data_IF_099142646633
#
_entry.id   IF_099142646633
#
_cell.length_a   1.000
_cell.length_b   1.000
_cell.length_c   1.000
_cell.angle_alpha   90.00
_cell.angle_beta   90.00
_cell.angle_gamma   90.00
#
_symmetry.space_group_name_H-M   'P 1'
#
loop_
_entity.id
_entity.type
_entity.pdbx_description
1 polymer ?
#
# COMPACT_ATOMS: atom_id res chain seq x y z
N UNK A 1 22.93 15.14 83.98
CA UNK A 1 21.69 14.85 83.31
C UNK A 1 22.22 14.73 81.70
N UNK A 2 21.64 13.81 81.34
CA UNK A 2 22.02 12.76 79.95
C UNK A 2 21.43 13.56 78.76
N UNK A 3 21.62 13.96 77.60
CA UNK A 3 20.90 14.33 76.15
C UNK A 3 21.49 13.28 75.04
N UNK A 4 21.05 12.44 74.78
CA UNK A 4 21.50 11.63 73.55
C UNK A 4 21.33 12.05 72.36
N UNK A 5 22.39 12.34 71.47
CA UNK A 5 22.33 12.60 69.96
C UNK A 5 22.08 11.54 69.34
N UNK A 6 20.67 11.86 68.61
CA UNK A 6 20.78 10.75 67.45
C UNK A 6 20.63 11.34 66.34
N UNK A 7 21.78 10.76 65.89
CA UNK A 7 22.59 10.91 64.62
C UNK A 7 22.11 10.22 63.40
N UNK A 8 20.94 10.88 62.41
CA UNK A 8 20.46 10.34 61.17
C UNK A 8 21.41 10.37 59.92
N UNK A 9 21.16 8.53 59.67
CA UNK A 9 22.34 8.01 58.31
C UNK A 9 21.03 8.86 57.55
N UNK A 10 21.68 9.49 56.52
CA UNK A 10 21.11 9.65 54.81
C UNK A 10 21.78 9.15 54.13
N UNK A 11 21.17 7.30 53.37
CA UNK A 11 21.70 6.65 52.39
C UNK A 11 21.37 7.20 50.68
N UNK A 12 22.26 7.08 50.50
CA UNK A 12 21.60 7.82 48.90
C UNK A 12 20.87 6.75 48.03
N UNK A 13 19.43 7.29 48.06
CA UNK A 13 18.79 7.06 46.91
C UNK A 13 19.21 6.49 45.91
N UNK A 14 19.34 5.35 45.22
CA UNK A 14 20.01 4.81 44.02
C UNK A 14 18.77 5.12 42.85
N UNK A 15 18.31 6.05 42.41
CA UNK A 15 17.40 6.05 41.33
C UNK A 15 17.58 4.56 40.65
N UNK A 16 16.97 3.92 39.94
CA UNK A 16 17.01 3.00 38.85
C UNK A 16 15.96 3.53 37.96
N UNK A 17 16.87 4.36 36.85
CA UNK A 17 15.94 4.51 35.41
C UNK A 17 16.01 2.91 34.87
N UNK A 18 14.40 2.80 35.03
CA UNK A 18 13.84 1.66 34.10
C UNK A 18 13.81 2.16 32.82
N UNK A 19 14.78 2.23 32.03
CA UNK A 19 14.56 1.96 30.70
C UNK A 19 13.67 1.08 29.70
N UNK A 20 12.13 1.74 29.66
CA UNK A 20 11.23 1.25 29.04
C UNK A 20 11.94 0.65 27.90
N UNK A 21 12.17 0.10 27.74
CA UNK A 21 12.25 -0.72 25.95
C UNK A 21 10.86 -1.14 25.86
N UNK A 22 10.55 -0.52 24.82
CA UNK A 22 9.09 -1.17 23.57
C UNK A 22 10.15 -2.05 23.11
N UNK A 23 9.54 -2.98 23.80
CA UNK A 23 9.35 -4.40 23.44
C UNK A 23 7.93 -4.76 22.37
N UNK A 24 8.44 -4.44 21.17
CA UNK A 24 7.25 -4.94 20.21
C UNK A 24 7.12 -6.71 20.36
N UNK A 25 5.78 -6.49 21.07
CA UNK A 25 5.15 -7.90 21.23
C UNK A 25 5.07 -9.11 19.90
N UNK A 26 5.70 -9.99 19.93
CA UNK A 26 5.84 -10.87 18.74
C UNK A 26 4.76 -10.98 17.92
N UNK A 27 4.98 -10.63 16.59
CA UNK A 27 3.60 -11.21 15.79
C UNK A 27 3.33 -12.62 16.12
N UNK A 28 2.40 -12.75 16.49
CA UNK A 28 1.48 -14.17 16.71
C UNK A 28 1.48 -14.84 14.80
N UNK A 29 2.18 -15.77 14.72
CA UNK A 29 1.89 -16.09 13.07
C UNK A 29 0.76 -16.40 12.93
N UNK A 30 0.15 -16.01 11.63
CA UNK A 30 -1.41 -16.43 11.65
C UNK A 30 -1.55 -17.93 11.44
N UNK A 31 -2.73 -18.33 11.89
CA UNK A 31 -2.74 -19.77 12.17
C UNK A 31 -2.23 -20.63 10.74
N UNK A 32 -2.31 -21.58 11.17
CA UNK A 32 -1.66 -22.41 9.51
C UNK A 32 -2.57 -22.73 8.02
N UNK A 33 -3.91 -22.99 9.13
CA UNK A 33 -5.22 -22.93 8.58
C UNK A 33 -5.22 -21.52 7.54
N UNK A 34 -5.26 -20.32 8.08
CA UNK A 34 -5.36 -19.30 7.25
C UNK A 34 -4.24 -18.66 6.68
N UNK A 35 -2.77 -19.21 6.76
CA UNK A 35 -1.52 -19.34 5.62
C UNK A 35 -1.81 -20.46 5.15
N UNK A 36 -2.64 -21.32 4.57
CA UNK A 36 -2.84 -22.08 3.90
C UNK A 36 -3.93 -21.72 2.70
N UNK A 37 -4.73 -21.36 3.15
CA UNK A 37 -5.99 -20.84 2.43
C UNK A 37 -5.06 -19.47 1.56
N UNK A 38 -4.73 -18.85 1.95
CA UNK A 38 -3.94 -17.49 0.97
C UNK A 38 -3.00 -18.29 -0.03
N UNK A 39 -2.03 -19.44 0.48
CA UNK A 39 -1.10 -19.81 -0.12
C UNK A 39 -2.21 -20.57 -1.45
N UNK A 40 -3.12 -21.42 -1.20
CA UNK A 40 -4.23 -21.69 -2.23
C UNK A 40 -4.50 -21.36 -3.31
N UNK A 41 -4.68 -19.49 -2.45
CA UNK A 41 -5.60 -18.39 -3.78
C UNK A 41 -4.13 -18.10 -4.29
N UNK A 42 -2.44 -18.11 -4.19
CA UNK A 42 -2.04 -17.52 -4.60
C UNK A 42 -1.67 -18.78 -5.97
N UNK A 43 -1.30 -20.17 -5.34
CA UNK A 43 -1.19 -21.32 -6.60
C UNK A 43 -1.49 -21.65 -7.19
N UNK A 44 -3.30 -21.44 -7.04
CA UNK A 44 -4.24 -21.05 -8.32
C UNK A 44 -4.49 -20.60 -9.25
N UNK A 45 -3.46 -19.23 -8.72
CA UNK A 45 -3.20 -18.43 -10.37
C UNK A 45 -1.86 -18.73 -10.78
N UNK A 46 -1.15 -19.88 -10.28
CA UNK A 46 0.40 -20.23 -10.51
C UNK A 46 1.43 -18.90 -10.18
N UNK A 47 0.97 -18.75 -8.83
CA UNK A 47 2.09 -17.35 -8.10
C UNK A 47 2.57 -18.45 -7.17
N UNK A 48 3.75 -18.76 -7.06
CA UNK A 48 4.68 -19.31 -5.72
C UNK A 48 4.95 -18.33 -4.55
N UNK A 49 4.29 -19.07 -3.26
CA UNK A 49 3.98 -18.41 -2.37
C UNK A 49 5.53 -18.02 -1.72
N UNK A 50 6.38 -18.77 -2.01
CA UNK A 50 7.91 -18.92 -1.67
C UNK A 50 8.79 -17.78 -2.02
N UNK A 51 7.99 -16.80 -3.58
CA UNK A 51 8.39 -15.58 -3.86
C UNK A 51 7.33 -14.66 -3.83
N UNK A 52 6.56 -14.83 -3.09
CA UNK A 52 5.10 -13.42 -2.87
C UNK A 52 4.85 -13.56 -1.41
N UNK A 53 4.58 -12.34 -1.04
CA UNK A 53 3.97 -11.57 0.11
C UNK A 53 2.27 -11.55 0.20
N UNK A 54 1.59 -12.14 0.40
CA UNK A 54 0.23 -11.57 0.43
C UNK A 54 -0.56 -11.29 2.26
N UNK A 55 -1.29 -10.21 2.38
CA UNK A 55 -1.68 -9.58 3.19
C UNK A 55 -3.06 -9.38 3.05
N UNK A 56 -3.92 -9.61 4.21
CA UNK A 56 -5.42 -9.13 4.13
C UNK A 56 -5.60 -8.73 5.37
N UNK A 57 -6.04 -7.73 5.58
CA UNK A 57 -6.43 -6.80 6.94
C UNK A 57 -8.04 -6.16 7.15
N UNK A 58 -8.91 -7.31 7.60
CA UNK A 58 -10.19 -6.69 7.92
C UNK A 58 -9.92 -5.58 9.39
N UNK A 59 -10.70 -4.16 8.58
CA UNK A 59 -10.09 -3.63 9.98
C UNK A 59 -11.66 -3.19 11.00
N UNK A 60 -12.31 -3.85 11.19
CA UNK A 60 -13.56 -3.97 12.24
C UNK A 60 -12.82 -4.83 13.35
N UNK A 61 -12.19 -5.55 13.56
CA UNK A 61 -11.42 -6.64 14.86
C UNK A 61 -9.96 -6.53 14.63
N UNK A 62 -9.24 -5.85 13.30
CA UNK A 62 -8.21 -6.07 13.22
C UNK A 62 -7.21 -7.52 12.72
N UNK A 63 -8.39 -8.48 12.74
CA UNK A 63 -7.77 -9.55 11.77
C UNK A 63 -6.99 -9.72 10.67
N UNK A 64 -5.76 -10.39 10.42
CA UNK A 64 -5.20 -10.39 9.71
C UNK A 64 -5.04 -12.04 8.99
N UNK A 65 -4.78 -12.00 7.77
CA UNK A 65 -4.64 -13.61 6.73
C UNK A 65 -2.82 -13.07 5.55
N UNK A 66 -2.48 -13.79 6.62
CA UNK A 66 -1.35 -13.75 5.74
C UNK A 66 -0.39 -15.08 5.02
N UNK A 67 0.04 -14.51 4.10
CA UNK A 67 1.17 -15.79 3.57
C UNK A 67 2.69 -14.88 3.15
N UNK A 68 3.87 -15.55 2.80
CA UNK A 68 4.85 -15.10 2.67
C UNK A 68 6.09 -14.78 3.52
N UNK A 69 5.60 -14.96 4.90
CA UNK A 69 6.49 -14.87 6.30
C UNK A 69 7.52 -13.70 6.15
N UNK A 70 8.81 -13.93 6.40
CA UNK A 70 9.50 -12.64 6.29
C UNK A 70 9.44 -11.88 4.97
N UNK A 71 9.15 -12.08 3.93
CA UNK A 71 8.54 -11.68 2.67
C UNK A 71 7.95 -9.91 2.98
N UNK A 72 6.81 -10.20 4.33
CA UNK A 72 5.50 -9.56 4.70
C UNK A 72 6.41 -8.06 5.08
N UNK A 73 7.66 -7.97 5.38
CA UNK A 73 8.18 -7.05 5.46
C UNK A 73 9.86 -6.16 5.10
N UNK A 74 9.60 -7.21 3.68
CA UNK A 74 10.66 -6.86 3.35
C UNK A 74 10.09 -5.73 1.88
N UNK A 75 11.31 -4.68 1.84
CA UNK A 75 10.62 -3.02 1.15
C UNK A 75 10.98 -3.74 -0.44
N UNK A 76 10.19 -3.45 -1.19
CA UNK A 76 10.54 -3.44 -3.17
C UNK A 76 10.23 -2.07 -3.75
N UNK A 77 10.66 -1.69 -4.31
CA UNK A 77 10.06 -0.52 -5.29
C UNK A 77 8.62 -0.20 -5.46
N UNK A 78 7.78 0.10 -5.31
CA UNK A 78 6.32 0.11 -5.54
C UNK A 78 5.42 0.75 -6.76
N UNK A 79 6.55 0.90 -7.40
CA UNK A 79 6.13 1.38 -8.62
C UNK A 79 4.74 1.80 -8.91
N UNK A 80 4.14 1.73 -9.72
CA UNK A 80 2.63 2.01 -9.66
C UNK A 80 1.49 2.33 -8.39
N UNK A 81 1.78 1.66 -7.86
CA UNK A 81 1.49 1.88 -6.63
C UNK A 81 1.35 2.74 -5.84
N UNK A 82 2.82 3.91 -5.64
CA UNK A 82 2.96 5.09 -5.50
C UNK A 82 2.29 6.14 -5.96
N UNK A 83 1.37 5.73 -6.68
CA UNK A 83 0.11 6.68 -7.56
C UNK A 83 -0.99 6.97 -6.66
N UNK A 84 -1.26 5.74 -5.50
CA UNK A 84 -1.93 6.23 -4.35
C UNK A 84 -1.64 7.72 -3.69
N UNK A 85 -0.60 7.60 -2.89
CA UNK A 85 -0.02 8.87 -2.31
C UNK A 85 0.24 9.93 -3.09
N UNK A 86 0.56 9.58 -4.60
CA UNK A 86 0.85 11.06 -5.40
C UNK A 86 -0.44 11.56 -5.79
N UNK A 87 -1.72 10.86 -6.16
CA UNK A 87 -2.73 11.18 -6.58
C UNK A 87 -3.73 12.03 -4.61
N UNK A 88 -3.29 11.50 -3.71
CA UNK A 88 -3.93 12.24 -2.32
C UNK A 88 -3.23 13.20 -2.56
N UNK A 89 -1.75 13.61 -2.76
CA UNK A 89 -0.64 14.60 -2.64
C UNK A 89 -1.15 15.80 -3.47
N UNK A 90 -1.27 14.94 -5.11
CA UNK A 90 -1.94 15.87 -6.25
C UNK A 90 -3.29 16.99 -5.89
N UNK A 91 -4.03 16.13 -5.17
CA UNK A 91 -5.10 17.32 -5.28
C UNK A 91 -4.73 18.15 -3.58
N UNK A 92 -4.03 17.15 -2.58
CA UNK A 92 -3.69 18.16 -0.90
C UNK A 92 -3.24 19.28 -1.25
N UNK A 93 -2.13 19.61 -2.51
CA UNK A 93 -1.73 20.64 -2.34
C UNK A 93 -1.72 21.39 -4.17
N UNK A 94 -3.09 21.11 -4.41
CA UNK A 94 -3.68 21.63 -5.73
C UNK A 94 -2.66 21.60 -7.01
N UNK A 95 -1.80 20.64 -6.82
CA UNK A 95 -0.99 20.21 -7.84
C UNK A 95 -1.69 20.21 -9.12
N UNK A 96 -3.08 19.49 -9.15
CA UNK A 96 -4.14 19.45 -10.22
C UNK A 96 -5.64 19.81 -9.97
N UNK A 97 -6.08 20.54 -10.51
CA UNK A 97 -7.35 21.26 -10.20
C UNK A 97 -8.61 20.16 -9.97
N UNK A 98 -8.47 18.63 -10.13
CA UNK A 98 -9.14 18.12 -10.15
C UNK A 98 -9.03 16.38 -10.80
N UNK A 99 -10.30 15.45 -10.70
CA UNK A 99 -9.63 14.50 -11.68
C UNK A 99 -9.98 14.64 -12.94
N UNK A 100 -10.76 15.73 -13.15
CA UNK A 100 -11.14 15.65 -14.53
C UNK A 100 -9.59 16.77 -15.19
N UNK A 101 -8.72 17.41 -14.57
CA UNK A 101 -7.78 17.88 -15.05
C UNK A 101 -6.99 16.94 -16.72
N UNK A 102 -7.28 17.79 -17.62
CA UNK A 102 -6.64 17.31 -18.82
C UNK A 102 -5.02 17.56 -19.06
N UNK A 103 -4.56 16.48 -19.76
CA UNK A 103 -2.88 16.24 -19.82
C UNK A 103 -3.12 16.36 -21.71
N UNK A 104 -2.55 16.87 -22.34
CA UNK A 104 -2.06 16.54 -23.65
C UNK A 104 -0.72 15.41 -24.09
N UNK A 105 -1.07 14.79 -24.56
CA UNK A 105 -0.19 13.66 -25.09
C UNK A 105 1.16 14.15 -25.80
N UNK A 106 2.32 14.01 -26.01
CA UNK A 106 3.38 14.87 -26.17
C UNK A 106 4.00 14.38 -27.52
N UNK A 107 2.85 13.08 -28.18
CA UNK A 107 3.56 12.32 -29.60
C UNK A 107 4.69 11.47 -29.36
N UNK A 108 5.54 11.16 -28.27
CA UNK A 108 5.44 10.54 -27.97
C UNK A 108 5.21 8.71 -28.15
N UNK A 109 5.32 7.94 -28.84
CA UNK A 109 4.87 6.37 -28.81
C UNK A 109 5.43 5.40 -27.53
N UNK A 110 4.74 5.18 -26.61
CA UNK A 110 5.00 4.53 -25.46
C UNK A 110 4.47 2.71 -25.47
N UNK A 111 4.85 1.94 -24.61
CA UNK A 111 4.92 1.08 -25.25
C UNK A 111 3.04 0.60 -24.69
N UNK A 112 2.81 0.88 -23.44
CA UNK A 112 1.25 0.81 -23.67
C UNK A 112 0.20 1.64 -24.54
N UNK A 113 -0.59 1.22 -25.26
CA UNK A 113 -1.14 1.93 -26.32
C UNK A 113 -2.01 2.87 -25.87
N UNK A 114 -2.67 2.63 -25.09
CA UNK A 114 -3.22 3.45 -23.85
C UNK A 114 -3.23 4.40 -23.40
N UNK A 115 -1.66 4.82 -23.03
CA UNK A 115 -0.79 6.03 -23.00
C UNK A 115 -0.89 6.54 -24.11
N UNK A 116 -0.99 6.89 -25.12
CA UNK A 116 -0.25 7.50 -26.58
C UNK A 116 -1.77 8.03 -26.81
N UNK A 117 -2.19 8.45 -25.74
CA UNK A 117 -3.30 9.80 -26.15
C UNK A 117 -3.53 10.86 -25.16
N UNK A 118 -4.16 11.93 -24.88
CA UNK A 118 -5.08 12.69 -24.52
C UNK A 118 -5.53 12.11 -23.39
N UNK A 119 -5.26 12.79 -21.84
CA UNK A 119 -5.79 11.88 -20.95
C UNK A 119 -6.37 12.71 -19.88
N UNK A 120 -7.48 12.60 -19.05
CA UNK A 120 -7.74 12.74 -17.86
C UNK A 120 -7.12 12.45 -16.94
N UNK A 121 -6.52 13.62 -15.57
CA UNK A 121 -5.88 12.87 -14.19
C UNK A 121 -6.92 11.42 -14.17
N UNK A 122 -7.96 11.26 -13.93
CA UNK A 122 -8.81 10.04 -13.29
C UNK A 122 -8.01 8.66 -14.41
N UNK A 123 -8.48 8.98 -15.69
CA UNK A 123 -8.12 7.96 -16.45
C UNK A 123 -6.39 7.94 -16.36
N UNK A 124 -5.87 8.93 -15.98
CA UNK A 124 -4.03 8.60 -16.09
C UNK A 124 -4.31 7.40 -14.64
N UNK A 125 -4.54 7.65 -13.80
CA UNK A 125 -4.60 6.77 -12.28
C UNK A 125 -5.05 5.25 -12.77
N UNK A 126 -6.24 5.51 -13.68
CA UNK A 126 -6.97 3.72 -13.93
C UNK A 126 -5.98 3.09 -14.92
N UNK A 127 -5.57 3.82 -15.77
CA UNK A 127 -4.20 3.34 -17.11
C UNK A 127 -3.17 3.22 -16.55
N UNK A 128 -2.67 3.59 -15.74
CA UNK A 128 -1.50 3.66 -14.59
C UNK A 128 -0.41 4.61 -15.13
N UNK A 129 -0.75 5.46 -16.57
CA UNK A 129 -0.54 6.23 -17.26
C UNK A 129 0.92 6.96 -16.23
N UNK A 130 2.59 6.41 -16.60
CA UNK A 130 3.50 7.27 -16.04
C UNK A 130 4.08 8.20 -16.60
N UNK A 131 3.79 8.85 -17.98
CA UNK A 131 4.49 10.00 -18.22
C UNK A 131 3.30 11.38 -17.52
N UNK A 132 2.12 11.19 -17.14
CA UNK A 132 1.12 12.38 -16.53
C UNK A 132 1.82 12.43 -15.04
N UNK A 133 2.42 11.33 -14.43
CA UNK A 133 2.58 11.24 -13.22
C UNK A 133 4.07 11.81 -12.71
N UNK A 134 4.64 11.60 -14.00
CA UNK A 134 5.83 12.32 -14.18
C UNK A 134 5.87 13.86 -14.12
N UNK A 135 4.91 14.46 -14.83
CA UNK A 135 4.56 16.13 -15.08
C UNK A 135 3.96 16.25 -13.46
N UNK A 136 2.99 15.64 -12.93
CA UNK A 136 2.31 16.08 -11.24
C UNK A 136 3.36 15.77 -10.34
N UNK A 137 3.86 14.63 -10.31
CA UNK A 137 4.89 14.66 -9.03
C UNK A 137 5.35 15.79 -8.78
N UNK A 138 6.41 16.20 -9.79
CA UNK A 138 6.97 17.80 -9.62
C UNK A 138 6.51 18.86 -9.20
N UNK A 139 5.28 18.96 -9.17
CA UNK A 139 4.51 20.05 -9.45
C UNK A 139 3.65 19.88 -7.71
N UNK A 140 3.84 18.65 -6.51
CA UNK A 140 3.86 18.66 -5.55
C UNK A 140 4.96 19.06 -4.75
N UNK A 141 6.30 18.76 -5.37
CA UNK A 141 7.66 19.35 -4.87
C UNK A 141 7.91 18.19 -3.94
N UNK A 142 9.61 18.42 -3.40
CA UNK A 142 10.27 17.44 -3.28
C UNK A 142 10.43 17.55 -1.69
N UNK A 143 10.21 18.59 -0.96
CA UNK A 143 10.17 18.71 0.61
C UNK A 143 8.47 18.56 0.95
N UNK A 144 7.78 18.87 0.01
CA UNK A 144 6.25 18.12 0.60
C UNK A 144 6.23 16.60 0.61
N UNK A 145 6.42 16.22 -0.35
CA UNK A 145 6.91 14.39 -0.81
C UNK A 145 7.24 13.69 0.14
N UNK A 146 8.44 14.35 0.62
CA UNK A 146 8.96 13.76 1.63
C UNK A 146 8.63 14.03 2.91
N UNK A 147 8.14 14.94 3.11
CA UNK A 147 7.71 15.12 4.64
C UNK A 147 5.90 14.45 4.74
N UNK A 148 5.29 14.61 3.78
CA UNK A 148 4.02 13.31 3.56
C UNK A 148 4.51 12.05 3.81
N UNK A 149 5.79 11.27 3.29
CA UNK A 149 5.41 10.18 3.12
C UNK A 149 6.21 9.92 4.28
N UNK A 150 6.90 10.57 5.03
CA UNK A 150 7.01 10.20 6.62
C UNK A 150 6.38 10.32 7.71
N UNK A 151 5.04 10.89 7.45
CA UNK A 151 3.71 11.25 7.94
C UNK A 151 2.77 9.92 8.05
N UNK A 152 2.69 9.84 6.28
CA UNK A 152 1.98 8.25 5.95
C UNK A 152 2.50 7.48 6.64
N UNK A 153 4.10 6.76 7.11
CA UNK A 153 4.77 5.94 7.07
C UNK A 153 4.74 5.29 5.68
N UNK A 154 4.74 5.87 4.72
CA UNK A 154 4.99 5.49 3.46
C UNK A 154 6.39 4.85 3.03
N UNK A 155 6.85 3.64 3.42
CA UNK A 155 8.32 2.70 3.54
C UNK A 155 9.03 3.16 3.92
N UNK A 156 10.08 3.39 3.21
CA UNK A 156 11.27 4.27 3.81
C UNK A 156 11.38 6.19 3.58
N UNK A 157 10.61 6.09 2.70
CA UNK A 157 10.29 7.77 2.31
C UNK A 157 11.24 8.10 1.59
N UNK A 158 12.33 7.56 1.17
CA UNK A 158 13.24 8.01 0.21
C UNK A 158 12.97 8.68 -0.88
N UNK A 159 12.64 9.86 -1.49
CA UNK A 159 12.91 10.26 -3.24
C UNK A 159 14.02 10.30 -3.38
N UNK A 160 15.19 9.78 -2.93
CA UNK A 160 16.31 10.39 -3.92
C UNK A 160 16.70 11.85 -4.25
N UNK A 161 17.65 12.33 -4.72
CA UNK A 161 18.11 13.64 -5.17
C UNK A 161 16.92 14.54 -6.01
N UNK A 162 17.31 15.42 -6.51
CA UNK A 162 16.01 16.50 -7.11
C UNK A 162 16.25 15.89 -8.10
N UNK A 163 17.19 15.31 -9.32
CA UNK A 163 17.02 14.30 -10.51
C UNK A 163 16.16 13.39 -10.15
N UNK A 164 15.96 12.49 -9.09
CA UNK A 164 15.59 11.55 -9.31
C UNK A 164 13.75 11.90 -9.18
N UNK A 165 12.99 13.21 -8.64
CA UNK A 165 11.63 13.53 -8.73
C UNK A 165 10.77 13.15 -9.54
N UNK A 166 11.04 12.60 -11.08
CA UNK A 166 9.93 12.21 -11.45
C UNK A 166 10.10 10.75 -11.88
N UNK A 167 10.82 10.17 -11.59
CA UNK A 167 11.33 8.16 -11.29
C UNK A 167 11.26 7.88 -10.03
N UNK A 168 12.07 7.76 -9.04
CA UNK A 168 11.88 7.70 -7.81
C UNK A 168 11.02 6.41 -6.83
N UNK A 169 10.31 6.35 -7.73
CA UNK A 169 9.04 5.21 -7.72
C UNK A 169 8.97 4.23 -8.13
N UNK A 170 9.85 4.60 -9.74
CA UNK A 170 9.59 3.10 -10.49
C UNK A 170 11.17 2.77 -10.25
N UNK A 171 12.55 3.47 -10.54
CA UNK A 171 14.00 2.69 -10.51
C UNK A 171 14.82 3.38 -9.18
N UNK A 172 14.03 4.30 -8.31
CA UNK A 172 15.10 5.11 -7.66
C UNK A 172 14.32 4.39 -6.27
N UNK A 173 15.05 4.87 -4.94
CA UNK A 173 15.16 4.32 -3.41
C UNK A 173 14.48 4.33 -2.73
N UNK A 174 12.98 4.60 -3.13
CA UNK A 174 11.59 4.21 -2.89
C UNK A 174 11.38 3.02 -2.53
N UNK A 175 11.28 2.26 -1.47
CA UNK A 175 10.86 1.17 -0.98
C UNK A 175 9.91 1.11 -0.08
N UNK A 176 8.83 0.07 -0.02
CA UNK A 176 7.58 -0.45 0.67
C UNK A 176 7.81 -1.30 1.11
N UNK A 177 7.02 -2.20 2.36
CA UNK A 177 6.74 -3.28 1.97
C UNK A 177 5.47 -3.85 2.34
N UNK A 178 4.58 -5.00 2.02
CA UNK A 178 3.32 -5.52 1.99
C UNK A 178 2.77 -5.14 3.50
N UNK A 179 3.23 -4.96 4.37
CA UNK A 179 3.12 -4.64 5.80
C UNK A 179 2.78 -2.97 5.52
N UNK A 180 3.71 -2.24 5.49
CA UNK A 180 3.54 -1.36 4.93
C UNK A 180 2.50 -0.54 4.41
N UNK A 181 2.50 -1.24 2.69
CA UNK A 181 0.95 -1.01 2.20
C UNK A 181 -0.47 -1.25 2.72
N UNK A 182 0.01 -2.01 3.99
CA UNK A 182 -1.51 -2.71 4.08
C UNK A 182 -1.92 -1.67 5.51
N UNK A 183 -0.58 -1.06 6.05
CA UNK A 183 -0.52 0.09 7.36
C UNK A 183 -1.10 1.27 6.89
N UNK A 184 -0.50 1.57 5.58
CA UNK A 184 -0.72 3.20 4.74
C UNK A 184 -2.40 3.06 4.62
N UNK A 185 -2.62 2.17 4.09
CA UNK A 185 -4.24 2.16 3.14
C UNK A 185 -5.13 2.42 4.54
N UNK A 186 -4.69 0.95 5.79
CA UNK A 186 -5.59 1.01 6.94
C UNK A 186 -5.90 2.72 7.49
N UNK A 187 -4.68 3.35 7.14
CA UNK A 187 -4.59 4.60 7.85
C UNK A 187 -5.46 5.62 6.86
N UNK A 188 -5.66 5.89 5.83
CA UNK A 188 -6.14 6.29 4.52
C UNK A 188 -7.89 5.96 3.98
N UNK A 189 -8.36 4.69 4.50
CA UNK A 189 -9.62 4.35 4.57
C UNK A 189 -9.86 4.97 6.08
N UNK A 190 -9.24 4.56 6.90
CA UNK A 190 -9.73 4.94 8.34
C UNK A 190 -9.71 6.71 8.41
N UNK A 191 -9.40 7.36 7.70
CA UNK A 191 -9.33 8.95 7.46
C UNK A 191 -8.34 9.48 8.46
N UNK A 192 -7.17 8.69 9.09
CA UNK A 192 -6.53 8.74 9.87
C UNK A 192 -5.24 9.58 9.19
N UNK A 193 -4.86 9.44 7.80
CA UNK A 193 -3.76 10.87 7.36
C UNK A 193 -3.83 12.01 7.22
N UNK A 194 -3.28 12.55 7.84
CA UNK A 194 -3.10 14.22 7.85
C UNK A 194 -3.59 14.54 6.60
N UNK A 195 -4.67 14.53 5.99
CA UNK A 195 -4.95 15.28 4.75
C UNK A 195 -6.51 15.81 4.63
N UNK A 196 -7.31 16.88 4.42
CA UNK A 196 -8.19 17.33 4.26
C UNK A 196 -9.39 16.46 4.15
N UNK A 197 -10.49 16.63 4.19
CA UNK A 197 -11.50 16.16 4.15
C UNK A 197 -12.13 15.80 2.59
N UNK A 198 -11.70 17.09 2.01
CA UNK A 198 -11.97 17.43 0.42
C UNK A 198 -11.28 16.15 -0.25
N UNK A 199 -9.77 16.29 -0.05
CA UNK A 199 -8.80 15.34 -0.98
C UNK A 199 -9.12 13.72 -0.36
N UNK A 200 -9.75 13.40 0.32
CA UNK A 200 -10.49 11.72 1.02
C UNK A 200 -11.59 11.98 -0.29
N UNK A 201 -12.95 13.36 -0.28
CA UNK A 201 -14.01 12.75 -1.34
C UNK A 201 -13.33 13.13 -2.66
N UNK A 202 -12.35 13.18 -3.09
CA UNK A 202 -11.77 13.93 -4.13
C UNK A 202 -11.25 12.46 -4.85
N UNK A 203 -10.25 11.86 -3.85
CA UNK A 203 -9.33 10.90 -3.90
C UNK A 203 -9.70 9.53 -4.35
N UNK A 204 -10.94 9.02 -3.25
CA UNK A 204 -11.33 7.53 -3.18
C UNK A 204 -12.14 7.23 -4.85
N UNK A 205 -12.90 7.83 -4.98
CA UNK A 205 -13.53 7.08 -6.18
C UNK A 205 -13.02 7.33 -7.42
N UNK A 206 -11.63 7.77 -7.96
CA UNK A 206 -10.61 7.47 -8.62
C UNK A 206 -10.26 6.10 -8.37
N UNK A 207 -9.79 5.70 -7.17
CA UNK A 207 -9.22 4.20 -6.94
C UNK A 207 -10.22 3.41 -6.99
N UNK A 208 -11.39 3.36 -7.50
CA UNK A 208 -12.76 2.30 -7.68
C UNK A 208 -12.50 1.27 -8.59
N UNK A 209 -11.80 0.19 -8.60
CA UNK A 209 -12.02 -0.64 -9.76
C UNK A 209 -13.15 -1.53 -10.39
N UNK A 210 -14.02 -2.09 -9.75
CA UNK A 210 -14.80 -3.01 -9.50
C UNK A 210 -16.03 -2.55 -8.45
N UNK A 211 -17.91 -2.74 -8.81
CA UNK A 211 -18.56 -2.65 -7.60
C UNK A 211 -19.99 -3.49 -8.02
N UNK A 212 -20.28 -3.85 -7.49
CA UNK A 212 -21.39 -4.63 -7.27
C UNK A 212 -22.67 -4.46 -5.82
N UNK A 213 -24.12 -5.11 -5.85
CA UNK A 213 -24.63 -4.54 -5.33
C UNK A 213 -24.25 -4.57 -3.69
N UNK A 214 -23.66 -5.24 -3.32
CA UNK A 214 -23.19 -4.75 -1.51
C UNK A 214 -21.69 -4.85 -1.75
N UNK A 215 -21.00 -4.95 -2.54
CA UNK A 215 -19.67 -4.54 -2.25
C UNK A 215 -18.69 -3.54 -3.11
N UNK A 216 -17.57 -2.90 -3.43
CA UNK A 216 -16.80 -2.29 -3.99
C UNK A 216 -15.39 -2.91 -3.67
N UNK A 217 -14.58 -2.90 -4.54
CA UNK A 217 -12.92 -3.23 -4.68
C UNK A 217 -12.42 -2.19 -5.52
N UNK A 218 -11.34 -1.27 -4.48
CA UNK A 218 -10.53 -0.15 -4.89
C UNK A 218 -8.93 -0.76 -4.80
N UNK A 219 -8.22 -0.16 -5.24
CA UNK A 219 -7.09 -0.49 -5.76
C UNK A 219 -5.91 -0.24 -6.70
N UNK A 220 -4.87 -0.22 -6.57
CA UNK A 220 -4.04 0.03 -7.67
C UNK A 220 -2.84 -0.90 -8.13
N UNK A 221 -2.38 -1.56 -8.84
CA UNK A 221 -1.55 -2.47 -9.77
C UNK A 221 -0.03 -1.56 -9.60
N UNK A 222 1.00 -2.05 -9.20
CA UNK A 222 2.02 -1.62 -9.71
C UNK A 222 2.82 -3.19 -10.67
N UNK A 223 3.83 -2.43 -11.16
CA UNK A 223 4.99 -3.57 -11.81
C UNK A 223 6.55 -2.42 -11.87
N UNK A 224 7.58 -3.22 -11.27
CA UNK A 224 9.00 -2.61 -11.47
C UNK A 224 9.16 -3.46 -12.46
N UNK A 225 10.24 -3.04 -13.46
CA UNK A 225 10.99 -3.70 -14.28
C UNK A 225 12.28 -3.12 -14.54
N UNK A 226 13.29 -3.37 -14.78
CA UNK A 226 14.76 -2.73 -14.63
C UNK A 226 15.38 -4.05 -15.32
N UNK A 227 15.89 -3.52 -16.37
CA UNK A 227 16.83 -5.00 -17.17
C UNK A 227 17.96 -5.52 -16.25
N UNK A 228 17.49 -6.76 -16.29
CA UNK A 228 18.78 -7.50 -15.52
C UNK A 228 18.54 -7.99 -14.24
N UNK A 229 17.47 -7.26 -13.34
CA UNK A 229 16.39 -7.48 -12.04
C UNK A 229 15.21 -8.46 -12.55
N UNK A 230 14.87 -9.04 -11.32
CA UNK A 230 13.77 -9.60 -11.10
C UNK A 230 12.84 -8.65 -11.42
N UNK A 231 11.86 -8.61 -11.91
CA UNK A 231 10.38 -7.91 -12.27
C UNK A 231 9.54 -8.15 -10.85
N UNK A 232 9.12 -6.98 -9.92
CA UNK A 232 8.15 -7.27 -8.73
C UNK A 232 6.92 -6.71 -9.39
N UNK A 233 5.83 -7.68 -9.24
CA UNK A 233 4.48 -7.11 -9.13
C UNK A 233 3.76 -6.91 -8.05
N UNK A 234 3.11 -5.58 -8.03
CA UNK A 234 2.05 -5.39 -7.25
C UNK A 234 0.51 -5.24 -7.32
N UNK A 235 -0.41 -5.61 -6.42
CA UNK A 235 -1.62 -4.90 -6.28
C UNK A 235 -2.02 -4.57 -4.52
N UNK A 236 -2.49 -3.61 -4.57
CA UNK A 236 -2.95 -3.08 -3.29
C UNK A 236 -3.89 -2.25 -3.32
N UNK A 237 -4.80 -2.10 -2.06
CA UNK A 237 -5.92 -1.96 -1.97
C UNK A 237 -7.15 -2.44 -0.79
N UNK A 238 -8.44 -1.83 -1.39
CA UNK A 238 -9.56 -2.34 -0.16
C UNK A 238 -10.72 -2.97 -0.78
N UNK A 239 -11.79 -4.08 0.00
CA UNK A 239 -12.57 -4.21 -0.58
C UNK A 239 -13.55 -3.78 0.56
N UNK A 240 -14.70 -2.65 0.42
CA UNK A 240 -15.76 -2.98 1.28
C UNK A 240 -16.95 -4.03 0.91
N UNK A 241 -17.21 -4.68 2.01
CA UNK A 241 -18.53 -5.80 1.84
C UNK A 241 -19.91 -5.09 2.80
N UNK A 242 -20.98 -4.90 2.57
CA UNK A 242 -21.58 -4.18 2.98
C UNK A 242 -22.52 -5.05 3.49
N UNK A 243 -22.62 -6.39 2.98
CA UNK A 243 -24.34 -7.15 3.44
C UNK A 243 -23.04 -8.67 3.18
N UNK A 244 -23.67 -9.94 3.51
CA UNK A 244 -23.38 -11.38 3.03
C UNK A 244 -22.64 -12.11 4.52
N UNK A 245 -21.86 -12.82 4.64
CA UNK A 245 -21.31 -13.86 5.98
C UNK A 245 -20.40 -12.74 6.66
N UNK A 246 -19.31 -11.93 6.11
CA UNK A 246 -18.64 -11.39 6.59
C UNK A 246 -18.78 -9.81 5.88
N UNK A 247 -19.94 -9.18 6.48
CA UNK A 247 -19.48 -7.54 6.09
C UNK A 247 -17.87 -7.35 6.55
N UNK A 248 -17.41 -5.93 6.62
CA UNK A 248 -16.74 -5.23 6.74
C UNK A 248 -15.67 -4.51 5.61
N UNK A 249 -14.87 -4.34 6.08
CA UNK A 249 -13.49 -3.55 5.53
C UNK A 249 -12.71 -4.32 5.40
N UNK A 250 -11.94 -4.61 4.02
CA UNK A 250 -10.48 -5.37 3.92
C UNK A 250 -9.35 -4.60 3.22
N UNK A 251 -8.42 -4.30 3.89
CA UNK A 251 -7.25 -3.63 2.97
C UNK A 251 -6.08 -4.81 2.77
N UNK A 252 -5.30 -5.27 1.72
CA UNK A 252 -4.76 -6.05 0.99
C UNK A 252 -3.98 -5.48 0.40
N UNK A 253 -2.56 -6.10 0.48
CA UNK A 253 -0.90 -5.80 -0.35
C UNK A 253 -0.78 -7.22 -0.54
N UNK A 254 -0.24 -7.45 -1.79
CA UNK A 254 -0.09 -8.42 -2.35
C UNK A 254 1.63 -8.08 -3.11
N UNK A 255 2.48 -8.26 -2.85
CA UNK A 255 3.79 -8.26 -3.72
C UNK A 255 4.31 -9.99 -3.81
N UNK A 256 4.79 -9.99 -5.31
CA UNK A 256 5.19 -11.03 -6.16
C UNK A 256 6.43 -10.94 -7.02
N UNK A 257 7.58 -12.08 -7.23
CA UNK A 257 8.21 -11.67 -8.46
C UNK A 257 7.32 -12.04 -9.36
N UNK A 258 7.78 -11.40 -10.52
CA UNK A 258 6.88 -12.03 -12.12
C UNK A 258 8.18 -12.44 -12.83
N UNK A 259 8.85 -13.84 -13.39
CA UNK A 259 9.94 -13.88 -13.83
C UNK A 259 9.37 -14.25 -15.04
N UNK A 260 7.78 -14.07 -15.62
CA UNK A 260 7.43 -13.97 -16.62
C UNK A 260 6.88 -12.34 -17.35
N UNK A 261 7.59 -11.47 -16.64
CA UNK A 261 7.27 -10.27 -16.63
C UNK A 261 5.97 -9.95 -17.01
N UNK A 262 5.41 -9.22 -18.05
CA UNK A 262 3.99 -8.45 -17.64
C UNK A 262 2.90 -9.43 -18.60
N UNK A 263 3.36 -10.84 -19.11
CA UNK A 263 2.75 -11.90 -18.46
C UNK A 263 2.10 -12.59 -17.85
N UNK A 264 2.46 -11.98 -16.62
CA UNK A 264 2.06 -12.65 -15.40
C UNK A 264 0.99 -11.04 -14.89
N UNK A 265 0.92 -10.04 -15.42
CA UNK A 265 0.17 -9.14 -14.99
C UNK A 265 -1.14 -8.99 -14.59
N UNK A 266 -1.86 -10.09 -15.05
CA UNK A 266 -3.21 -10.21 -14.50
C UNK A 266 -3.56 -11.09 -13.17
N UNK A 267 -2.39 -12.43 -13.23
CA UNK A 267 -2.45 -13.17 -11.98
C UNK A 267 -2.80 -12.10 -10.54
N UNK A 268 -2.01 -10.87 -10.56
CA UNK A 268 -2.04 -9.95 -9.40
C UNK A 268 -3.23 -9.51 -8.70
N UNK A 269 -4.26 -9.55 -9.64
CA UNK A 269 -5.77 -9.45 -9.30
C UNK A 269 -6.26 -10.20 -8.95
N UNK A 270 -6.52 -11.38 -10.13
CA UNK A 270 -6.79 -12.40 -9.79
C UNK A 270 -6.29 -13.32 -8.63
N UNK A 271 -5.58 -13.03 -7.91
CA UNK A 271 -5.02 -14.46 -6.61
C UNK A 271 -5.21 -13.42 -5.94
N UNK A 272 -5.50 -11.79 -5.35
CA UNK A 272 -6.08 -10.92 -4.52
C UNK A 272 -7.60 -11.38 -4.95
N UNK A 273 -8.48 -11.11 -5.24
CA UNK A 273 -9.70 -11.61 -5.64
C UNK A 273 -9.98 -12.74 -5.16
N UNK A 274 -9.57 -13.96 -5.34
CA UNK A 274 -9.66 -15.11 -4.93
C UNK A 274 -9.64 -15.41 -3.68
N UNK A 275 -8.42 -14.55 -3.17
CA UNK A 275 -8.36 -14.56 -1.78
C UNK A 275 -9.33 -13.82 -0.96
N UNK A 276 -9.78 -12.91 -0.97
CA UNK A 276 -10.62 -12.21 -0.94
C UNK A 276 -12.39 -12.93 -0.79
N UNK A 277 -12.23 -13.45 -1.65
CA UNK A 277 -13.55 -14.22 -2.02
C UNK A 277 -13.31 -15.79 -0.82
N UNK A 278 -12.20 -16.13 -0.84
CA UNK A 278 -11.95 -17.61 0.02
C UNK A 278 -12.42 -17.28 1.73
N UNK A 279 -12.52 -15.65 1.92
CA UNK A 279 -12.69 -15.39 3.40
C UNK A 279 -14.05 -14.83 3.70
N UNK A 280 -14.90 -14.41 2.56
CA UNK A 280 -16.13 -13.75 2.53
C UNK A 280 -16.37 -12.72 1.81
N UNK A 281 -14.96 -11.54 2.04
CA UNK A 281 -15.09 -10.42 1.83
C UNK A 281 -15.33 -9.79 0.42
N UNK A 282 -15.49 -10.99 -0.76
CA UNK A 282 -16.02 -10.52 -1.97
C UNK A 282 -16.79 -12.04 -2.22
N UNK A 283 -18.37 -11.58 -2.89
CA UNK A 283 -19.24 -12.74 -3.26
C UNK A 283 -18.39 -13.68 -4.14
N UNK A 284 -18.88 -14.84 -4.00
CA UNK A 284 -18.57 -15.79 -5.62
C UNK A 284 -17.98 -15.23 -6.35
N UNK A 285 -17.52 -15.99 -7.09
CA UNK A 285 -17.19 -15.73 -8.79
C UNK A 285 -18.86 -16.07 -8.94
N UNK A 286 -18.98 -15.23 -10.19
CA UNK A 286 -20.16 -16.33 -10.65
C UNK A 286 -19.69 -17.31 -11.84
N UNK A 287 -20.80 -18.16 -11.57
CA UNK A 287 -20.54 -19.12 -12.41
C UNK A 287 -20.55 -19.19 -13.56
N UNK A 288 -19.22 -19.71 -14.44
CA UNK A 288 -18.55 -19.64 -15.76
C UNK A 288 -20.07 -20.57 -16.54
N UNK A 289 -20.74 -19.87 -17.29
CA UNK A 289 -21.72 -20.33 -18.42
C UNK A 289 -20.98 -21.90 -19.28
#
# INVERSE_FOLDING_TARGET
MAGLLRRLLIGPLLAVCALAGCATAPETPAPVAEMALMEGALRAEGIDPSASALVILRLEDEHVWSSGGARIHERFTPASTSKIPHTLLAYETDAVTGPGEWFKWDGEKRFLDSWNEDQDFATAFQRSTVWIYQIVVPRIGAERLTAAFEAFGYGNADIGGPESISRYWLEGPLAISAAEQAAFLSRLVRRTLPLSAETHVAAIPVMELARGDSWTLYGKTGWKSVEGEMDIGWFVGWAEQTAGEAPGTYVFALNMDMPGGMAEAPKRRAAVERALRSIGALPAAPESP
#
